data_IF_574942035088
#
_entry.id   IF_574942035088
#
_cell.length_a   1.000
_cell.length_b   1.000
_cell.length_c   1.000
_cell.angle_alpha   90.00
_cell.angle_beta   90.00
_cell.angle_gamma   90.00
#
_symmetry.space_group_name_H-M   'P 1'
#
loop_
_entity.id
_entity.type
_entity.pdbx_description
1 polymer ?
#
# COMPACT_ATOMS: atom_id res chain seq x y z
N UNK A 1 44.73 -58.35 -76.53
CA UNK A 1 45.77 -59.56 -75.97
C UNK A 1 45.14 -59.95 -74.67
N UNK A 2 44.32 -60.72 -74.46
CA UNK A 2 43.99 -61.76 -73.42
C UNK A 2 43.93 -60.99 -71.79
N UNK A 3 42.77 -61.13 -71.44
CA UNK A 3 42.21 -61.52 -70.03
C UNK A 3 43.20 -61.96 -69.06
N UNK A 4 42.93 -61.83 -67.29
CA UNK A 4 42.77 -62.37 -66.83
C UNK A 4 42.16 -61.91 -65.13
N UNK A 5 41.76 -62.34 -64.77
CA UNK A 5 41.15 -62.81 -63.47
C UNK A 5 41.31 -62.14 -62.02
N UNK A 6 40.22 -61.79 -61.59
CA UNK A 6 39.63 -60.33 -60.06
C UNK A 6 40.23 -61.82 -58.52
N UNK A 7 40.62 -61.47 -57.74
CA UNK A 7 39.82 -61.76 -56.49
C UNK A 7 39.93 -60.81 -55.35
N UNK A 8 38.48 -59.98 -54.54
CA UNK A 8 38.15 -59.88 -53.76
C UNK A 8 39.36 -59.25 -52.44
N UNK A 9 39.63 -58.08 -51.46
CA UNK A 9 38.16 -57.55 -51.20
C UNK A 9 38.44 -56.56 -50.44
N UNK A 10 37.58 -55.63 -49.87
CA UNK A 10 37.47 -54.71 -48.68
C UNK A 10 38.91 -53.75 -48.16
N UNK A 11 38.25 -52.27 -48.80
CA UNK A 11 38.07 -51.12 -47.56
C UNK A 11 36.82 -49.95 -48.39
N UNK A 12 35.78 -50.34 -47.29
CA UNK A 12 34.51 -49.51 -48.30
C UNK A 12 34.97 -48.11 -48.31
N UNK A 13 33.90 -47.49 -48.69
CA UNK A 13 33.51 -45.94 -48.98
C UNK A 13 33.35 -44.71 -47.67
N UNK A 14 33.35 -43.87 -47.50
CA UNK A 14 32.63 -42.40 -47.37
C UNK A 14 33.44 -41.37 -47.66
N UNK A 15 33.01 -40.53 -48.76
CA UNK A 15 33.01 -39.17 -48.97
C UNK A 15 31.69 -39.03 -49.44
N UNK A 16 30.95 -38.44 -48.01
CA UNK A 16 29.30 -37.45 -47.83
C UNK A 16 29.57 -36.38 -47.73
N UNK A 17 29.78 -35.38 -48.62
CA UNK A 17 29.26 -33.83 -48.72
C UNK A 17 28.40 -33.61 -47.40
N UNK A 18 28.98 -32.66 -46.76
CA UNK A 18 28.76 -32.18 -45.18
C UNK A 18 28.12 -30.74 -45.94
N UNK A 19 27.16 -30.36 -45.39
CA UNK A 19 26.88 -29.00 -45.44
C UNK A 19 26.98 -27.91 -44.39
N UNK A 20 27.37 -26.73 -44.55
CA UNK A 20 28.42 -26.05 -44.19
C UNK A 20 27.41 -25.36 -42.55
N UNK A 21 27.92 -26.33 -41.68
CA UNK A 21 27.12 -26.25 -40.35
C UNK A 21 28.53 -25.00 -39.33
N UNK A 22 27.97 -23.62 -39.79
CA UNK A 22 28.94 -22.55 -38.67
C UNK A 22 28.25 -21.36 -38.51
N UNK A 23 27.56 -20.63 -38.90
CA UNK A 23 26.58 -18.94 -38.56
C UNK A 23 25.26 -19.81 -37.43
N UNK A 24 24.32 -20.58 -38.11
CA UNK A 24 23.13 -20.13 -37.46
C UNK A 24 23.00 -20.84 -36.19
N UNK A 25 23.99 -21.46 -35.82
CA UNK A 25 23.86 -22.54 -34.42
C UNK A 25 24.44 -21.68 -33.19
N UNK A 26 25.11 -20.63 -33.38
CA UNK A 26 26.26 -19.48 -32.72
C UNK A 26 25.28 -18.67 -32.22
N UNK A 27 24.57 -18.10 -33.79
CA UNK A 27 23.49 -17.06 -33.08
C UNK A 27 22.43 -17.43 -32.64
N UNK A 28 22.02 -18.67 -32.32
CA UNK A 28 21.31 -19.00 -31.50
C UNK A 28 21.46 -19.51 -30.40
N UNK A 29 22.63 -20.38 -29.93
CA UNK A 29 23.07 -19.75 -29.00
C UNK A 29 23.52 -19.43 -27.97
N UNK A 30 24.37 -17.68 -28.44
CA UNK A 30 24.81 -16.85 -28.14
C UNK A 30 23.20 -15.90 -27.39
N UNK A 31 21.99 -15.87 -28.84
CA UNK A 31 20.96 -15.22 -28.08
C UNK A 31 20.54 -15.88 -26.96
N UNK A 32 20.48 -17.12 -27.22
CA UNK A 32 19.80 -18.23 -25.82
C UNK A 32 20.69 -17.64 -24.52
N UNK A 33 22.02 -17.80 -24.37
CA UNK A 33 23.07 -17.66 -23.71
C UNK A 33 22.90 -15.71 -23.00
N UNK A 34 22.54 -14.76 -24.12
CA UNK A 34 21.79 -13.26 -23.83
C UNK A 34 21.05 -13.43 -23.11
N UNK A 35 19.60 -14.46 -23.50
CA UNK A 35 18.63 -14.38 -22.82
C UNK A 35 18.72 -14.75 -21.43
N UNK A 36 19.08 -15.79 -21.24
CA UNK A 36 19.49 -16.43 -19.62
C UNK A 36 20.43 -15.81 -18.95
N UNK A 37 21.35 -15.03 -19.55
CA UNK A 37 22.29 -14.02 -18.63
C UNK A 37 20.29 -12.45 -18.60
N UNK A 38 20.43 -11.93 -19.27
CA UNK A 38 19.22 -11.33 -18.90
C UNK A 38 18.13 -11.52 -18.12
N UNK A 39 17.79 -13.15 -18.25
CA UNK A 39 16.96 -13.67 -17.26
C UNK A 39 17.42 -13.72 -15.89
N UNK A 40 18.43 -13.89 -15.55
CA UNK A 40 19.63 -14.23 -14.62
C UNK A 40 19.54 -12.94 -13.78
N UNK A 41 19.95 -11.64 -14.88
CA UNK A 41 20.49 -10.43 -14.08
C UNK A 41 18.61 -10.13 -13.35
N UNK A 42 17.88 -9.98 -14.16
CA UNK A 42 16.54 -9.32 -13.85
C UNK A 42 15.96 -10.17 -12.89
N UNK A 43 16.05 -12.15 -12.62
CA UNK A 43 15.70 -12.29 -11.50
C UNK A 43 16.66 -11.94 -10.27
N UNK A 44 18.19 -11.36 -9.88
CA UNK A 44 18.88 -11.28 -9.32
C UNK A 44 18.55 -9.92 -8.57
N UNK A 45 18.17 -8.51 -10.39
CA UNK A 45 17.48 -7.45 -9.35
C UNK A 45 16.27 -7.76 -8.85
N UNK A 46 15.26 -8.63 -9.03
CA UNK A 46 14.06 -8.89 -8.33
C UNK A 46 14.25 -9.27 -7.15
N UNK A 47 15.38 -10.18 -6.62
CA UNK A 47 15.76 -10.57 -5.49
C UNK A 47 16.18 -9.51 -4.53
N UNK A 48 16.43 -8.27 -5.03
CA UNK A 48 17.15 -7.13 -4.03
C UNK A 48 16.07 -6.28 -3.77
N UNK A 49 14.83 -6.09 -3.92
CA UNK A 49 13.97 -4.75 -3.61
C UNK A 49 12.56 -5.73 -2.57
N UNK A 50 13.03 -7.22 -2.37
CA UNK A 50 11.99 -7.60 -1.07
C UNK A 50 12.34 -7.57 0.34
N UNK A 51 13.75 -6.98 0.62
CA UNK A 51 14.30 -7.37 1.61
C UNK A 51 15.35 -5.99 2.48
N UNK A 52 14.64 -4.75 1.92
CA UNK A 52 14.97 -3.61 2.36
C UNK A 52 14.38 -3.18 3.65
N UNK A 53 14.91 -3.03 4.80
CA UNK A 53 14.23 -2.80 5.79
C UNK A 53 13.14 -3.67 6.66
N UNK A 54 13.20 -4.82 6.62
CA UNK A 54 12.49 -5.79 6.84
C UNK A 54 13.37 -6.35 8.37
N UNK A 55 14.45 -6.19 8.37
CA UNK A 55 15.22 -6.68 9.94
C UNK A 55 15.90 -5.65 10.30
N UNK A 56 15.83 -5.29 11.71
CA UNK A 56 16.54 -4.47 12.39
C UNK A 56 16.07 -2.70 12.49
N UNK A 57 14.59 -3.04 11.45
CA UNK A 57 14.15 -1.71 11.41
C UNK A 57 13.24 -0.87 12.67
N UNK A 58 13.39 -1.83 13.40
CA UNK A 58 12.70 -1.35 15.05
C UNK A 58 14.17 -1.20 16.23
N UNK A 59 15.25 -1.37 15.46
CA UNK A 59 16.28 -1.01 16.56
C UNK A 59 15.97 0.65 17.37
N UNK A 60 15.67 0.34 18.70
CA UNK A 60 15.45 1.80 19.03
C UNK A 60 16.75 2.53 18.99
N UNK A 61 16.55 3.78 18.58
CA UNK A 61 17.24 5.26 18.81
C UNK A 61 17.46 5.49 20.40
N UNK A 62 18.56 5.31 21.46
CA UNK A 62 18.27 5.65 22.60
C UNK A 62 18.99 7.06 22.85
N UNK A 63 19.09 7.86 21.72
CA UNK A 63 19.66 9.02 21.56
C UNK A 63 19.32 9.84 23.11
N UNK A 64 19.83 10.97 23.83
CA UNK A 64 18.78 11.75 24.55
C UNK A 64 18.36 12.91 23.73
N UNK A 65 19.32 13.31 22.74
CA UNK A 65 18.65 14.74 22.02
C UNK A 65 18.20 13.74 20.84
N UNK A 66 17.01 14.71 20.28
CA UNK A 66 16.12 14.03 19.40
C UNK A 66 15.65 15.27 18.58
N UNK A 67 16.38 15.30 18.08
CA UNK A 67 15.98 17.63 17.27
C UNK A 67 14.25 16.72 16.44
N UNK A 68 13.92 15.83 16.04
CA UNK A 68 13.19 15.31 15.31
C UNK A 68 12.01 15.39 15.68
N UNK A 69 10.56 15.29 15.26
CA UNK A 69 9.00 14.96 15.82
C UNK A 69 8.60 14.18 16.03
N UNK A 70 8.04 13.63 16.94
CA UNK A 70 7.72 11.98 17.65
C UNK A 70 6.36 11.89 16.98
N UNK A 71 6.04 10.74 16.17
CA UNK A 71 4.45 10.31 15.67
C UNK A 71 4.29 8.94 16.56
N UNK A 72 3.29 8.71 17.50
CA UNK A 72 2.91 7.70 17.66
C UNK A 72 1.95 6.71 16.71
N UNK A 73 2.45 5.48 16.27
CA UNK A 73 1.63 4.41 15.72
C UNK A 73 0.99 3.27 16.53
N UNK A 74 -0.71 3.10 16.17
CA UNK A 74 -0.90 1.95 16.99
C UNK A 74 -1.31 1.09 15.81
N UNK A 75 -0.61 -0.17 16.17
CA UNK A 75 -0.83 -1.16 15.15
C UNK A 75 -1.64 -2.12 15.74
N UNK A 76 -2.78 -3.01 14.57
CA UNK A 76 -3.03 -4.11 14.22
C UNK A 76 -3.16 -5.33 13.10
N UNK A 77 -2.00 -5.88 13.65
CA UNK A 77 -1.53 -6.97 12.68
C UNK A 77 -1.82 -8.07 12.71
N UNK A 78 -2.32 -8.71 11.31
CA UNK A 78 -2.23 -10.09 11.30
C UNK A 78 -1.67 -10.70 10.72
N UNK A 79 -0.15 -9.99 10.53
CA UNK A 79 1.07 -10.92 10.17
C UNK A 79 1.84 -11.78 11.88
N UNK A 80 2.38 -12.75 11.51
CA UNK A 80 3.37 -13.63 12.22
C UNK A 80 4.56 -12.60 13.18
N UNK A 81 4.37 -12.78 13.77
CA UNK A 81 5.22 -12.77 14.93
C UNK A 81 7.06 -12.54 14.47
N UNK A 82 7.68 -11.42 14.81
CA UNK A 82 9.01 -12.06 14.33
C UNK A 82 9.59 -12.74 16.06
N UNK A 83 10.82 -13.05 15.72
CA UNK A 83 11.49 -13.55 17.35
C UNK A 83 12.21 -12.33 17.50
N UNK A 84 12.40 -11.82 16.26
CA UNK A 84 13.66 -10.55 17.16
C UNK A 84 12.67 -9.60 17.13
N UNK A 85 12.87 -9.00 18.39
CA UNK A 85 12.00 -7.08 18.75
C UNK A 85 12.70 -6.32 17.60
N UNK A 86 13.90 -6.28 17.08
CA UNK A 86 14.01 -5.48 16.05
C UNK A 86 13.07 -5.47 14.82
N UNK A 87 12.52 -6.51 14.46
CA UNK A 87 11.51 -6.44 13.54
C UNK A 87 10.38 -6.94 13.56
N UNK A 88 9.59 -7.09 15.20
CA UNK A 88 8.25 -7.05 15.23
C UNK A 88 7.59 -7.97 14.13
N UNK A 89 7.14 -7.90 13.14
CA UNK A 89 6.33 -8.45 12.24
C UNK A 89 7.19 -9.20 10.76
N UNK A 90 6.86 -10.00 10.59
CA UNK A 90 7.47 -11.23 9.59
C UNK A 90 6.18 -10.50 8.66
N UNK A 91 6.80 -11.19 7.08
CA UNK A 91 5.68 -11.08 5.58
C UNK A 91 4.75 -12.69 5.91
N UNK A 92 4.87 -13.63 6.84
CA UNK A 92 4.06 -14.54 7.25
C UNK A 92 2.30 -14.07 7.66
N UNK A 93 1.72 -15.43 7.21
CA UNK A 93 -0.18 -14.76 8.19
C UNK A 93 0.27 -15.07 9.55
N UNK A 94 -0.91 -14.67 10.22
CA UNK A 94 -1.14 -15.05 11.44
C UNK A 94 -2.82 -15.20 11.24
N UNK A 95 -3.41 -16.36 12.45
CA UNK A 95 -4.32 -16.73 12.52
C UNK A 95 -5.23 -15.98 13.67
N UNK A 96 -4.67 -14.69 14.34
CA UNK A 96 -5.58 -13.85 15.06
C UNK A 96 -4.92 -12.42 15.25
N UNK A 97 -5.28 -11.55 15.34
CA UNK A 97 -4.95 -10.46 15.29
C UNK A 97 -4.10 -9.95 16.59
N UNK A 98 -2.75 -9.22 16.39
CA UNK A 98 -1.74 -8.60 17.59
C UNK A 98 -1.67 -7.56 16.79
N UNK A 99 -1.22 -6.68 18.61
CA UNK A 99 -1.14 -5.28 18.43
C UNK A 99 0.65 -4.95 18.99
N UNK A 100 0.45 -3.77 18.53
CA UNK A 100 1.46 -3.07 18.77
C UNK A 100 1.54 -1.66 18.97
N UNK A 101 2.73 -0.59 20.01
CA UNK A 101 2.78 0.40 19.67
C UNK A 101 4.04 0.83 18.84
N UNK A 102 4.28 1.34 18.16
CA UNK A 102 5.52 2.45 17.39
C UNK A 102 5.42 3.67 17.51
N UNK A 103 6.84 4.42 18.34
CA UNK A 103 6.70 5.66 18.30
C UNK A 103 8.23 6.08 17.15
N UNK A 104 7.87 6.89 16.31
CA UNK A 104 8.83 7.38 15.33
C UNK A 104 9.36 8.53 15.49
N UNK A 105 10.54 8.83 15.34
CA UNK A 105 11.06 10.37 15.34
C UNK A 105 11.58 10.87 13.65
N UNK A 106 10.64 11.99 13.25
CA UNK A 106 10.81 12.36 11.73
C UNK A 106 11.54 13.28 11.86
N UNK A 107 13.13 13.80 10.82
CA UNK A 107 14.14 14.38 11.17
C UNK A 107 13.79 16.23 10.95
N UNK A 108 14.46 16.39 11.43
CA UNK A 108 14.16 18.59 10.96
C UNK A 108 14.22 18.35 9.91
N UNK A 109 15.36 17.88 8.91
CA UNK A 109 15.06 18.27 7.35
C UNK A 109 14.33 17.05 6.47
N UNK A 110 13.47 16.68 6.87
CA UNK A 110 12.68 15.85 6.19
C UNK A 110 12.02 16.70 5.18
N UNK A 111 11.73 15.97 3.88
CA UNK A 111 11.13 16.30 2.69
C UNK A 111 10.02 15.39 2.35
N UNK A 112 8.92 16.30 2.11
CA UNK A 112 7.49 15.77 1.69
C UNK A 112 7.05 14.76 1.00
N UNK A 113 6.85 13.58 1.19
CA UNK A 113 7.04 12.28 0.30
C UNK A 113 7.98 10.87 0.51
N UNK A 114 9.38 11.80 1.63
CA UNK A 114 10.32 10.65 1.28
C UNK A 114 10.25 9.65 2.75
N UNK A 115 10.65 9.27 2.59
CA UNK A 115 11.46 8.47 4.25
C UNK A 115 12.61 8.67 3.92
N UNK A 116 13.43 9.12 4.81
CA UNK A 116 14.83 9.19 5.22
C UNK A 116 15.67 7.73 5.84
N UNK A 117 15.24 6.95 4.79
CA UNK A 117 15.62 5.33 5.78
C UNK A 117 17.39 5.81 5.96
N UNK A 118 18.19 5.10 7.00
CA UNK A 118 19.70 5.24 7.15
C UNK A 118 19.89 3.64 6.52
N UNK A 119 21.45 3.58 5.92
CA UNK A 119 21.90 2.55 5.36
C UNK A 119 22.29 1.02 6.93
N UNK A 120 22.33 1.87 8.22
CA UNK A 120 22.32 0.79 8.85
C UNK A 120 21.49 1.25 10.14
N UNK A 121 21.11 0.44 11.20
CA UNK A 121 19.94 0.78 12.19
C UNK A 121 21.02 0.66 13.30
N UNK A 122 20.55 1.18 14.49
CA UNK A 122 20.01 2.71 14.46
C UNK A 122 20.47 3.91 13.58
N UNK A 123 19.25 4.65 12.89
CA UNK A 123 20.10 5.80 12.27
C UNK A 123 20.47 7.00 12.95
N UNK A 124 20.73 8.17 12.41
CA UNK A 124 20.73 9.22 13.14
C UNK A 124 19.99 10.17 12.98
N UNK A 125 18.71 10.38 14.05
CA UNK A 125 17.79 10.89 14.00
C UNK A 125 17.81 12.79 13.56
N UNK A 126 18.69 13.28 13.61
CA UNK A 126 18.69 14.42 12.44
C UNK A 126 18.79 14.57 11.45
N UNK A 127 18.81 13.34 11.02
CA UNK A 127 18.96 13.00 9.12
C UNK A 127 17.72 11.64 8.66
N UNK A 128 17.75 11.18 9.65
CA UNK A 128 16.77 10.00 9.25
C UNK A 128 15.78 9.76 10.43
N UNK A 129 14.49 8.66 9.73
CA UNK A 129 13.84 8.14 10.59
C UNK A 129 14.10 6.92 11.86
N UNK A 130 13.48 7.26 12.58
CA UNK A 130 14.41 6.42 14.18
C UNK A 130 13.30 6.04 14.67
N UNK A 131 13.71 5.03 15.45
CA UNK A 131 12.65 4.24 16.79
C UNK A 131 13.12 4.98 17.78
N UNK A 132 12.15 5.60 18.14
CA UNK A 132 12.18 6.10 19.68
C UNK A 132 11.92 4.21 20.90
N UNK A 133 10.48 4.06 20.33
CA UNK A 133 10.00 2.58 21.30
C UNK A 133 9.28 2.10 20.16
N UNK A 134 9.41 0.21 20.68
CA UNK A 134 8.64 -0.50 19.74
C UNK A 134 8.21 -1.53 20.68
N UNK A 135 6.79 -1.60 21.05
CA UNK A 135 6.47 -2.34 21.76
C UNK A 135 5.26 -3.38 21.54
N UNK A 136 5.26 -4.48 21.75
CA UNK A 136 3.97 -5.36 21.61
C UNK A 136 2.80 -4.66 22.82
N UNK A 137 1.27 -4.94 22.48
CA UNK A 137 0.33 -4.82 23.61
C UNK A 137 -0.32 -5.78 23.50
N UNK A 138 -0.73 -6.51 24.76
CA UNK A 138 -0.98 -7.77 25.03
C UNK A 138 -2.17 -8.32 24.99
N UNK A 139 -2.84 -7.65 24.69
CA UNK A 139 -4.35 -7.69 23.72
C UNK A 139 -4.99 -6.75 23.12
N UNK A 140 -6.27 -7.03 22.46
CA UNK A 140 -7.47 -6.58 22.53
C UNK A 140 -7.42 -5.13 23.13
N UNK A 141 -7.64 -5.47 24.69
CA UNK A 141 -7.94 -4.50 25.79
C UNK A 141 -7.03 -3.15 26.11
N UNK A 142 -5.32 -4.20 25.70
CA UNK A 142 -4.41 -3.07 25.80
C UNK A 142 -4.72 -2.13 24.71
N UNK A 143 -4.43 -2.63 23.93
CA UNK A 143 -4.67 -1.93 21.93
C UNK A 143 -5.89 -0.85 22.13
N UNK A 144 -7.13 -1.14 22.82
CA UNK A 144 -8.27 -0.45 23.09
C UNK A 144 -7.54 0.71 24.14
N UNK A 145 -6.64 0.85 25.35
CA UNK A 145 -6.50 1.48 26.03
C UNK A 145 -5.75 2.36 25.42
N UNK A 146 -4.52 2.12 24.97
CA UNK A 146 -3.75 2.91 23.69
C UNK A 146 -4.37 4.12 23.03
N UNK A 147 -5.03 3.81 22.38
CA UNK A 147 -5.77 4.64 21.82
C UNK A 147 -6.51 5.68 23.16
N UNK A 148 -7.19 5.19 23.67
CA UNK A 148 -7.88 5.89 24.83
C UNK A 148 -6.73 7.05 25.31
N UNK A 149 -5.63 6.89 25.75
CA UNK A 149 -4.45 7.54 26.02
C UNK A 149 -4.30 8.32 25.31
N UNK A 150 -3.91 8.05 23.76
CA UNK A 150 -3.67 8.69 22.99
C UNK A 150 -4.76 9.98 22.62
N UNK A 151 -5.93 9.56 22.35
CA UNK A 151 -7.22 10.15 22.19
C UNK A 151 -7.31 11.12 23.41
N UNK A 152 -7.30 10.75 24.82
CA UNK A 152 -7.25 11.85 25.93
C UNK A 152 -6.15 12.60 25.79
N UNK A 153 -5.09 12.61 25.51
CA UNK A 153 -4.10 13.66 25.34
C UNK A 153 -4.14 15.07 24.22
N UNK A 154 -5.34 14.64 23.73
CA UNK A 154 -5.90 15.61 22.58
C UNK A 154 -7.32 16.67 22.88
N UNK A 155 -7.34 18.04 22.33
CA UNK A 155 -8.87 18.19 22.63
C UNK A 155 -9.71 17.34 21.93
N UNK A 156 -11.09 17.57 22.60
CA UNK A 156 -12.09 17.32 21.99
C UNK A 156 -12.18 16.78 20.42
N UNK A 157 -12.45 18.20 19.78
CA UNK A 157 -12.31 18.46 18.06
C UNK A 157 -11.31 17.47 17.56
N UNK A 158 -9.96 17.17 18.19
CA UNK A 158 -9.28 16.57 17.13
C UNK A 158 -9.07 14.91 17.55
N UNK A 159 -9.90 14.47 18.34
CA UNK A 159 -9.90 13.02 19.12
C UNK A 159 -10.29 12.32 17.55
N UNK A 160 -9.71 12.51 16.99
CA UNK A 160 -9.88 11.21 15.47
C UNK A 160 -8.80 10.02 15.02
N UNK A 161 -9.18 9.24 14.71
CA UNK A 161 -8.26 8.11 14.62
C UNK A 161 -8.35 8.03 12.46
N UNK A 162 -7.08 7.68 12.24
CA UNK A 162 -6.48 7.81 10.95
C UNK A 162 -6.05 6.28 10.84
N UNK A 163 -6.98 5.54 9.90
CA UNK A 163 -6.70 4.09 9.68
C UNK A 163 -6.16 3.97 8.82
N UNK A 164 -4.59 3.63 8.62
CA UNK A 164 -4.40 3.07 6.95
C UNK A 164 -4.00 1.51 7.14
N UNK A 165 -4.41 0.76 5.75
CA UNK A 165 -4.42 -0.35 5.65
C UNK A 165 -3.07 -0.33 4.17
N UNK A 166 -2.15 -0.81 4.60
CA UNK A 166 -1.13 -0.83 3.23
C UNK A 166 -1.66 -1.95 2.10
N UNK A 167 -0.76 -1.94 0.87
CA UNK A 167 -1.13 -2.56 0.01
C UNK A 167 -0.41 -4.01 0.00
N UNK A 168 -0.50 -4.74 -1.42
CA UNK A 168 0.66 -5.57 -1.43
C UNK A 168 1.86 -5.08 -1.74
N UNK A 169 2.73 -6.49 -1.24
CA UNK A 169 4.74 -6.45 -1.75
C UNK A 169 4.91 -5.18 -0.63
N UNK A 170 4.50 -5.22 0.08
CA UNK A 170 4.90 -4.29 1.42
C UNK A 170 5.29 -4.59 2.66
N UNK A 171 6.36 -4.47 3.36
CA UNK A 171 6.76 -4.83 4.91
C UNK A 171 6.56 -4.45 5.88
N UNK A 172 6.28 -4.83 6.90
CA UNK A 172 6.29 -4.07 8.20
C UNK A 172 6.71 -2.58 8.10
N UNK A 173 7.81 -2.59 7.86
CA UNK A 173 8.44 -1.31 8.53
C UNK A 173 8.37 -0.29 7.35
N UNK A 174 8.24 -1.06 6.13
CA UNK A 174 7.47 0.03 4.61
C UNK A 174 5.97 0.72 5.60
N UNK A 175 5.25 -0.18 5.79
CA UNK A 175 4.11 0.54 6.45
C UNK A 175 3.89 1.29 7.01
N UNK A 176 4.87 1.28 8.43
CA UNK A 176 4.56 2.16 9.67
C UNK A 176 5.36 3.21 9.55
N UNK A 177 6.50 3.06 8.63
CA UNK A 177 7.16 4.46 8.32
C UNK A 177 6.28 5.20 7.51
N UNK A 178 5.33 4.73 6.62
CA UNK A 178 5.05 5.29 5.36
C UNK A 178 3.78 6.02 6.29
N UNK A 179 2.97 5.46 7.33
CA UNK A 179 2.04 6.19 8.13
C UNK A 179 2.69 6.92 8.94
N UNK A 180 3.63 6.58 9.41
CA UNK A 180 4.61 8.08 9.88
C UNK A 180 4.81 9.10 9.12
N UNK A 181 4.75 9.33 8.35
CA UNK A 181 5.54 10.08 6.67
C UNK A 181 4.63 11.04 6.90
N UNK A 182 2.92 9.91 6.32
CA UNK A 182 1.96 10.66 6.06
C UNK A 182 1.14 11.51 7.16
N UNK A 183 1.48 10.84 8.64
CA UNK A 183 0.82 11.69 9.49
C UNK A 183 1.55 13.49 9.80
N UNK A 184 3.23 13.00 9.44
CA UNK A 184 3.64 13.67 9.15
C UNK A 184 3.24 14.99 8.23
N UNK A 185 3.70 14.97 6.88
CA UNK A 185 3.52 15.36 6.00
C UNK A 185 2.16 16.49 5.91
N UNK A 186 0.78 15.47 6.26
CA UNK A 186 -0.43 16.03 6.44
C UNK A 186 -0.54 17.04 7.73
N UNK A 187 0.19 17.25 8.48
CA UNK A 187 -0.03 17.56 9.54
C UNK A 187 -1.43 17.07 10.65
N UNK A 188 -1.84 15.99 9.81
CA UNK A 188 -2.56 14.99 10.69
C UNK A 188 -2.26 15.01 12.42
N UNK A 189 -3.15 16.29 12.80
CA UNK A 189 -3.62 16.11 14.75
C UNK A 189 -3.99 14.60 15.61
N UNK A 190 -4.78 14.27 15.09
CA UNK A 190 -5.62 12.77 15.55
C UNK A 190 -4.60 11.33 15.54
N UNK A 191 -4.69 10.37 16.03
CA UNK A 191 -3.92 9.26 16.27
C UNK A 191 -4.13 8.37 15.08
N UNK A 192 -3.00 8.02 14.61
CA UNK A 192 -2.59 7.31 13.29
C UNK A 192 -2.75 5.81 13.87
N UNK A 193 -3.56 4.93 12.87
CA UNK A 193 -3.64 3.26 13.45
C UNK A 193 -3.03 2.80 11.94
N UNK A 194 -2.03 1.67 11.93
CA UNK A 194 -2.12 0.96 11.08
C UNK A 194 -2.65 -0.53 11.24
N UNK A 195 -3.62 -0.54 9.90
CA UNK A 195 -3.59 -2.22 9.92
C UNK A 195 -2.91 -2.35 9.06
N UNK A 196 -2.07 -4.02 9.68
CA UNK A 196 -1.15 -4.75 8.71
C UNK A 196 -1.67 -6.25 8.81
N UNK A 197 -1.29 -6.74 7.43
CA UNK A 197 -1.46 -7.93 6.92
C UNK A 197 -0.31 -8.36 6.60
N UNK A 198 -0.11 -9.89 6.51
CA UNK A 198 0.71 -10.85 5.68
C UNK A 198 1.01 -10.35 4.47
N UNK A 199 1.85 -9.60 4.08
CA UNK A 199 2.33 -9.34 2.71
C UNK A 199 3.24 -9.97 2.62
N UNK A 200 4.04 -10.76 2.02
CA UNK A 200 5.51 -11.56 1.78
C UNK A 200 6.62 -10.41 1.62
N UNK A 201 6.04 -8.95 1.01
CA UNK A 201 7.35 -8.49 0.49
C UNK A 201 7.59 -8.62 -0.85
N UNK A 202 7.25 -9.54 -1.95
CA UNK A 202 7.64 -10.61 -2.93
C UNK A 202 6.85 -9.93 -4.30
N UNK A 203 7.17 -9.72 -5.07
CA UNK A 203 6.24 -9.47 -6.22
C UNK A 203 6.30 -10.69 -7.01
N UNK A 204 6.48 -11.97 -6.49
CA UNK A 204 6.25 -13.01 -7.42
C UNK A 204 5.19 -13.37 -6.81
N UNK A 205 4.63 -13.03 -5.36
CA UNK A 205 3.48 -13.71 -4.39
C UNK A 205 2.28 -12.76 -4.68
N UNK A 206 2.57 -12.22 -5.68
CA UNK A 206 0.78 -11.82 -5.48
C UNK A 206 -0.75 -12.95 -5.10
N UNK A 207 -0.81 -14.03 -5.46
CA UNK A 207 -2.00 -15.01 -5.35
C UNK A 207 -1.77 -15.45 -3.73
N UNK A 208 -0.29 -15.19 -2.92
CA UNK A 208 -0.41 -15.04 -1.73
C UNK A 208 -0.72 -14.50 -1.12
N UNK A 209 -0.72 -12.82 -0.98
CA UNK A 209 -0.75 -11.36 -0.50
C UNK A 209 -2.40 -11.69 -0.61
N UNK A 210 -2.69 -11.95 -2.04
CA UNK A 210 -4.45 -12.01 -2.70
C UNK A 210 -4.76 -12.96 -1.08
N UNK A 211 -4.77 -14.06 -1.15
CA UNK A 211 -5.26 -15.07 -0.19
C UNK A 211 -4.64 -14.48 1.25
N UNK A 212 -3.80 -14.18 1.50
CA UNK A 212 -3.42 -13.41 2.94
C UNK A 212 -4.53 -12.43 3.93
N UNK A 213 -5.23 -11.41 2.28
CA UNK A 213 -6.00 -10.85 2.67
C UNK A 213 -7.66 -11.15 3.15
N UNK A 214 -7.64 -12.09 2.41
CA UNK A 214 -8.79 -12.96 2.59
C UNK A 214 -8.80 -13.71 3.99
N UNK A 215 -7.66 -13.79 4.43
CA UNK A 215 -7.45 -14.74 6.01
C UNK A 215 -7.44 -13.57 6.91
N UNK A 216 -6.95 -12.43 6.13
CA UNK A 216 -6.77 -11.05 7.56
C UNK A 216 -8.20 -10.59 7.60
N UNK A 217 -9.41 -10.57 6.81
CA UNK A 217 -10.43 -10.00 6.64
C UNK A 217 -11.20 -9.99 7.91
N UNK A 218 -11.36 -11.25 8.65
CA UNK A 218 -12.01 -11.42 9.70
C UNK A 218 -11.24 -10.43 11.44
N UNK A 219 -9.61 -10.51 11.04
CA UNK A 219 -9.05 -9.72 12.07
C UNK A 219 -9.38 -8.03 11.97
N UNK A 220 -9.84 -7.98 10.88
CA UNK A 220 -10.37 -6.17 10.49
C UNK A 220 -11.78 -5.73 10.69
N UNK A 221 -12.34 -7.29 10.78
CA UNK A 221 -13.79 -6.77 11.56
C UNK A 221 -13.56 -6.73 13.22
N UNK A 222 -12.82 -7.32 13.43
CA UNK A 222 -12.57 -7.40 15.32
C UNK A 222 -11.37 -5.81 15.02
N UNK A 223 -10.91 -5.52 14.12
CA UNK A 223 -10.43 -3.92 14.57
C UNK A 223 -11.20 -3.00 14.45
N UNK A 224 -11.73 -2.99 12.96
CA UNK A 224 -12.94 -1.97 12.97
C UNK A 224 -14.11 -1.91 14.19
N UNK A 225 -14.28 -3.07 14.95
CA UNK A 225 -15.59 -2.86 15.88
C UNK A 225 -14.54 -2.44 17.08
N UNK A 226 -13.22 -2.70 17.04
CA UNK A 226 -12.83 -2.23 18.52
C UNK A 226 -12.54 -0.92 18.37
N UNK A 227 -12.40 -0.39 17.43
CA UNK A 227 -11.78 0.98 17.14
C UNK A 227 -13.57 1.76 17.16
N UNK A 228 -14.34 1.26 16.98
CA UNK A 228 -15.89 1.69 17.11
C UNK A 228 -16.47 1.71 18.67
N UNK A 229 -15.56 1.43 19.53
CA UNK A 229 -15.75 1.11 21.09
C UNK A 229 -15.16 1.98 21.74
N UNK A 230 -14.35 2.92 21.22
CA UNK A 230 -13.48 3.85 21.40
C UNK A 230 -14.21 5.30 21.85
N UNK A 231 -13.60 5.87 22.30
CA UNK A 231 -14.16 7.65 22.39
C UNK A 231 -13.95 8.04 21.07
N UNK A 232 -12.93 8.04 20.28
CA UNK A 232 -13.14 8.70 19.01
C UNK A 232 -14.43 8.98 18.56
N UNK A 233 -13.85 10.52 18.15
CA UNK A 233 -15.28 11.74 17.15
C UNK A 233 -15.31 11.25 15.66
N UNK A 234 -14.50 10.50 15.42
CA UNK A 234 -13.67 10.55 14.20
C UNK A 234 -13.49 9.42 14.07
N UNK A 235 -13.58 8.79 12.68
CA UNK A 235 -12.73 7.39 11.99
C UNK A 235 -12.67 7.62 10.35
N UNK A 236 -11.07 8.32 10.06
CA UNK A 236 -11.36 7.66 8.98
C UNK A 236 -10.51 6.41 8.32
N UNK A 237 -10.99 6.01 7.68
CA UNK A 237 -10.36 4.82 7.06
C UNK A 237 -9.48 5.06 5.32
N UNK A 238 -8.35 4.82 4.93
CA UNK A 238 -7.18 4.61 4.04
C UNK A 238 -7.28 3.44 3.83
N UNK A 239 -7.18 3.07 2.20
CA UNK A 239 -6.29 1.73 2.31
C UNK A 239 -5.51 2.14 0.87
N UNK A 240 -4.82 0.96 0.38
CA UNK A 240 -4.20 1.61 -0.76
C UNK A 240 -4.02 0.15 -1.76
N UNK A 241 -4.12 -0.15 -2.64
CA UNK A 241 -3.84 -1.26 -3.43
C UNK A 241 -4.78 -2.58 -3.34
N UNK A 242 -3.90 -3.49 -3.37
CA UNK A 242 -4.99 -4.87 -2.42
C UNK A 242 -5.25 -5.00 -1.31
N UNK A 243 -4.38 -3.81 -0.42
CA UNK A 243 -5.10 -3.29 1.23
C UNK A 243 -6.22 -2.30 0.87
N UNK A 244 -7.07 -2.39 -0.26
CA UNK A 244 -8.53 -2.20 -0.52
C UNK A 244 -9.11 -3.10 -0.72
N UNK A 245 -9.11 -4.24 -1.19
CA UNK A 245 -9.77 -5.25 -1.35
C UNK A 245 -10.12 -6.31 0.34
N UNK A 246 -8.94 -5.82 0.92
CA UNK A 246 -9.19 -5.86 2.54
C UNK A 246 -10.13 -5.40 3.23
N UNK A 247 -9.77 -3.72 3.04
CA UNK A 247 -11.13 -2.76 3.81
C UNK A 247 -12.25 -3.48 3.12
N UNK A 248 -12.61 -3.58 1.88
CA UNK A 248 -14.05 -3.37 1.17
C UNK A 248 -14.62 -4.74 1.71
N UNK A 249 -13.73 -5.96 1.73
CA UNK A 249 -14.03 -7.46 2.06
C UNK A 249 -14.88 -7.07 3.80
N UNK A 250 -14.03 -6.32 4.60
CA UNK A 250 -13.77 -5.99 6.35
C UNK A 250 -15.04 -5.43 6.57
N UNK A 251 -15.30 -4.12 5.70
CA UNK A 251 -16.57 -3.17 5.64
C UNK A 251 -17.99 -4.09 5.38
N UNK A 252 -17.44 -5.01 4.00
CA UNK A 252 -18.95 -5.99 3.90
C UNK A 252 -18.96 -7.06 4.82
N UNK A 253 -18.19 -7.58 5.52
CA UNK A 253 -18.23 -8.45 6.31
C UNK A 253 -18.89 -8.11 8.07
N UNK A 254 -18.47 -6.51 8.29
CA UNK A 254 -18.85 -5.84 9.24
C UNK A 254 -20.51 -5.63 9.04
N UNK A 255 -20.46 -5.30 8.57
CA UNK A 255 -22.47 -4.89 7.82
C UNK A 255 -23.31 -5.75 7.67
N UNK A 256 -22.63 -7.06 7.45
CA UNK A 256 -23.53 -8.84 7.85
C UNK A 256 -23.70 -8.81 9.02
N UNK A 257 -22.46 -9.12 10.01
CA UNK A 257 -22.44 -9.20 11.42
C UNK A 257 -23.29 -8.11 12.00
N UNK A 258 -23.02 -6.68 11.93
CA UNK A 258 -23.67 -6.04 12.80
C UNK A 258 -22.42 -5.30 13.48
N UNK A 259 -21.60 -5.92 14.04
CA UNK A 259 -20.81 -6.08 14.58
C UNK A 259 -20.30 -3.99 15.18
N UNK A 260 -20.32 -3.58 14.02
CA UNK A 260 -20.32 -1.84 14.06
C UNK A 260 -21.76 -1.41 14.27
N UNK A 261 -21.41 -0.67 15.57
CA UNK A 261 -22.81 -0.37 16.27
C UNK A 261 -23.03 0.96 15.78
N UNK A 262 -21.85 2.23 15.90
CA UNK A 262 -22.32 3.41 15.59
C UNK A 262 -21.43 4.02 14.05
N UNK A 263 -21.69 3.08 12.87
CA UNK A 263 -21.22 3.60 11.67
C UNK A 263 -21.33 5.52 11.44
N UNK A 264 -21.86 6.36 11.95
CA UNK A 264 -21.23 7.50 12.02
C UNK A 264 -20.01 7.96 12.24
N UNK A 265 -19.48 7.62 13.35
CA UNK A 265 -17.58 7.75 13.43
C UNK A 265 -17.04 7.30 12.23
N UNK A 266 -17.45 6.39 11.40
CA UNK A 266 -16.85 6.69 10.07
C UNK A 266 -17.03 7.51 9.03
N UNK A 267 -16.22 8.51 9.29
CA UNK A 267 -16.13 9.65 8.66
C UNK A 267 -16.39 9.72 7.56
N UNK A 268 -15.00 9.30 7.02
CA UNK A 268 -14.50 9.04 5.40
C UNK A 268 -13.75 7.86 4.99
N UNK A 269 -14.14 7.23 3.81
CA UNK A 269 -13.18 5.65 3.71
C UNK A 269 -12.89 6.35 2.26
N UNK A 270 -11.77 6.05 2.02
CA UNK A 270 -10.31 6.72 0.96
C UNK A 270 -9.97 5.99 0.37
N UNK A 271 -10.23 5.03 -0.65
CA UNK A 271 -9.86 3.85 -1.83
C UNK A 271 -8.44 4.10 -2.94
N UNK A 272 -7.39 4.56 -1.84
CA UNK A 272 -6.29 4.52 -3.39
C UNK A 272 -5.96 3.63 -3.99
N UNK A 273 -5.42 3.78 -5.61
CA UNK A 273 -5.23 2.63 -6.39
C UNK A 273 -5.60 1.53 -6.63
N UNK A 274 -7.30 1.18 -6.03
CA UNK A 274 -7.22 0.15 -5.36
C UNK A 274 -7.46 -1.49 -6.68
N UNK A 275 -6.82 -2.29 -5.95
CA UNK A 275 -6.23 -3.46 -6.75
C UNK A 275 -7.59 -4.29 -6.41
N UNK A 276 -9.11 -4.15 -7.12
CA UNK A 276 -9.97 -5.11 -6.77
C UNK A 276 -10.49 -4.92 -7.96
N UNK A 277 -11.05 -6.24 -8.57
CA UNK A 277 -11.78 -6.73 -9.71
C UNK A 277 -13.18 -5.72 -9.55
N UNK A 278 -13.25 -5.09 -10.73
CA UNK A 278 -14.52 -4.01 -10.94
C UNK A 278 -15.41 -4.96 -10.60
N UNK A 279 -16.44 -5.99 -11.00
CA UNK A 279 -17.12 -6.77 -11.05
C UNK A 279 -17.08 -7.12 -9.37
N UNK A 280 -16.20 -7.30 -9.02
CA UNK A 280 -16.39 -8.03 -7.21
C UNK A 280 -16.61 -6.58 -6.62
N UNK A 281 -16.10 -5.26 -6.86
CA UNK A 281 -16.44 -4.26 -6.30
C UNK A 281 -18.06 -3.88 -6.29
N UNK A 282 -18.26 -4.00 -7.86
CA UNK A 282 -19.58 -4.12 -7.97
C UNK A 282 -20.32 -4.81 -7.05
N UNK A 283 -20.14 -5.74 -7.01
CA UNK A 283 -20.92 -7.08 -6.22
C UNK A 283 -20.96 -6.39 -4.49
N UNK A 284 -19.66 -6.15 -4.12
CA UNK A 284 -19.36 -5.55 -2.81
C UNK A 284 -20.35 -4.55 -2.68
N UNK A 285 -20.59 -3.40 -3.63
CA UNK A 285 -21.43 -2.36 -3.15
C UNK A 285 -22.42 -1.93 -3.24
N UNK A 286 -23.33 -3.42 -4.43
CA UNK A 286 -24.84 -3.74 -4.27
C UNK A 286 -25.12 -4.90 -3.24
N UNK A 287 -24.13 -5.53 -2.09
CA UNK A 287 -24.27 -6.15 -0.78
C UNK A 287 -24.51 -4.81 0.41
N UNK A 288 -23.71 -3.91 0.18
CA UNK A 288 -23.27 -2.98 1.17
C UNK A 288 -24.13 -2.04 0.75
N UNK A 289 -25.07 -1.81 -0.23
CA UNK A 289 -25.43 -0.88 -0.83
C UNK A 289 -24.79 0.69 -0.93
N UNK A 290 -25.41 1.82 -1.06
CA UNK A 290 -25.07 3.13 -1.01
C UNK A 290 -24.80 3.87 -0.12
N UNK A 291 -23.34 4.01 0.34
CA UNK A 291 -23.17 4.38 1.82
C UNK A 291 -23.48 6.13 2.51
N UNK A 292 -24.04 6.35 3.32
CA UNK A 292 -24.51 7.22 4.08
C UNK A 292 -23.46 8.56 3.47
N UNK A 293 -22.04 8.27 3.46
CA UNK A 293 -21.09 9.50 3.24
C UNK A 293 -20.33 8.40 1.58
N UNK A 294 -20.29 9.04 1.01
CA UNK A 294 -19.56 8.53 -0.29
C UNK A 294 -17.88 8.08 -0.35
N UNK A 295 -18.09 7.06 -0.38
CA UNK A 295 -16.33 6.62 -0.43
C UNK A 295 -15.72 7.08 -1.84
N UNK A 296 -14.45 7.67 -1.66
CA UNK A 296 -13.54 8.14 -2.21
C UNK A 296 -12.53 7.24 -3.33
N UNK A 297 -12.65 7.07 -4.43
CA UNK A 297 -12.27 6.14 -4.91
C UNK A 297 -10.59 7.18 -5.92
N UNK A 298 -9.39 6.88 -5.39
CA UNK A 298 -8.37 7.89 -5.86
C UNK A 298 -7.66 7.03 -7.49
N UNK A 299 -8.19 7.23 -8.50
CA UNK A 299 -7.73 6.16 -9.61
C UNK A 299 -6.47 7.19 -10.50
N UNK A 300 -5.79 6.31 -10.91
CA UNK A 300 -4.58 6.41 -11.64
C UNK A 300 -4.52 5.80 -12.68
N UNK A 301 -5.02 6.44 -14.31
CA UNK A 301 -5.17 5.18 -15.48
C UNK A 301 -4.23 5.00 -15.78
N UNK A 302 -2.72 5.50 -15.58
CA UNK A 302 -1.75 4.78 -16.36
C UNK A 302 -0.71 4.30 -15.66
N UNK A 303 -1.56 3.85 -14.19
CA UNK A 303 -1.08 2.74 -13.56
C UNK A 303 -0.18 1.34 -14.15
N UNK A 304 0.92 0.92 -13.78
CA UNK A 304 1.62 0.16 -14.46
C UNK A 304 1.58 -1.32 -13.39
N UNK A 305 1.02 -0.81 -12.57
CA UNK A 305 1.04 -2.08 -11.34
C UNK A 305 -0.76 -2.95 -11.63
N UNK A 306 -1.37 -2.02 -11.39
CA UNK A 306 -2.92 -2.37 -11.90
C UNK A 306 -3.17 -2.94 -13.34
N UNK A 307 -2.10 -2.53 -14.34
CA UNK A 307 -2.00 -3.05 -15.78
C UNK A 307 -1.01 -4.64 -15.26
N UNK A 308 -0.89 -4.68 -14.90
CA UNK A 308 -0.12 -6.02 -14.46
C UNK A 308 -1.04 -6.62 -13.59
N UNK A 309 -1.55 -6.34 -12.71
CA UNK A 309 -2.74 -7.22 -12.22
C UNK A 309 -3.57 -7.87 -13.23
N UNK A 310 -4.36 -6.44 -13.75
CA UNK A 310 -5.37 -6.62 -14.40
C UNK A 310 -4.99 -7.78 -15.47
N UNK A 311 -3.19 -8.34 -15.97
CA UNK A 311 -3.04 -9.11 -16.72
C UNK A 311 -3.06 -10.72 -16.02
N UNK A 312 -2.82 -10.92 -15.15
CA UNK A 312 -2.51 -11.80 -14.49
C UNK A 312 -4.04 -12.41 -13.74
N UNK A 313 -5.05 -11.46 -13.42
CA UNK A 313 -6.62 -11.35 -12.90
C UNK A 313 -7.28 -11.67 -14.06
N UNK A 314 -6.84 -12.19 -15.18
CA UNK A 314 -7.57 -12.82 -16.61
C UNK A 314 -8.24 -11.55 -17.76
N UNK A 315 -7.64 -10.03 -17.48
CA UNK A 315 -8.19 -8.91 -18.14
C UNK A 315 -9.03 -8.46 -17.75
N UNK A 316 -9.44 -8.54 -16.56
CA UNK A 316 -10.83 -7.84 -16.08
C UNK A 316 -10.33 -6.62 -15.42
N UNK A 317 -10.97 -5.24 -15.48
CA UNK A 317 -10.35 -4.19 -14.95
C UNK A 317 -10.25 -3.97 -13.21
N UNK A 318 -8.95 -3.16 -13.19
CA UNK A 318 -8.80 -3.10 -11.71
C UNK A 318 -9.63 -1.61 -11.60
N UNK A 319 -10.18 -1.51 -10.34
CA UNK A 319 -11.21 -0.29 -9.95
C UNK A 319 -10.17 0.97 -9.96
N UNK A 320 -8.59 0.89 -9.74
CA UNK A 320 -7.87 1.59 -9.31
C UNK A 320 -7.48 2.50 -11.03
N UNK A 321 -8.08 1.75 -11.96
CA UNK A 321 -7.61 1.72 -13.25
C UNK A 321 -8.73 1.85 -14.46
N UNK A 322 -9.75 1.63 -13.62
CA UNK A 322 -11.32 1.35 -14.33
C UNK A 322 -11.84 2.88 -14.74
N UNK A 323 -11.95 2.86 -16.19
CA UNK A 323 -11.94 4.40 -17.22
C UNK A 323 -14.23 5.07 -17.27
N UNK A 324 -14.64 3.85 -16.71
CA UNK A 324 -16.46 4.67 -16.23
C UNK A 324 -16.14 5.35 -15.00
N UNK A 325 -16.16 6.10 -14.57
CA UNK A 325 -16.39 7.19 -13.48
C UNK A 325 -17.84 6.70 -12.88
N UNK A 326 -18.80 7.10 -13.98
CA UNK A 326 -19.83 7.48 -13.89
C UNK A 326 -20.94 6.20 -12.84
N UNK A 327 -20.05 5.43 -13.46
CA UNK A 327 -20.54 3.74 -13.02
C UNK A 327 -20.10 3.75 -11.18
N UNK A 328 -18.79 3.94 -11.43
CA UNK A 328 -18.69 4.15 -9.65
C UNK A 328 -19.24 4.84 -8.88
N UNK A 329 -20.03 6.22 -9.57
CA UNK A 329 -20.40 7.21 -8.93
C UNK A 329 -21.75 6.79 -8.39
N UNK A 330 -22.72 6.16 -9.65
CA UNK A 330 -24.18 5.34 -9.54
C UNK A 330 -23.95 4.42 -8.34
N UNK A 331 -22.48 3.55 -7.89
CA UNK A 331 -22.68 2.90 -7.07
C UNK A 331 -22.39 3.64 -5.76
N UNK A 332 -22.59 5.04 -5.42
CA UNK A 332 -22.56 6.16 -4.48
C UNK A 332 -20.90 6.48 -4.45
N UNK A 333 -19.98 6.42 -5.01
CA UNK A 333 -18.57 6.35 -4.59
C UNK A 333 -18.31 8.18 -5.29
N UNK A 334 -17.22 8.83 -4.88
CA UNK A 334 -16.70 10.23 -5.64
C UNK A 334 -15.41 9.92 -6.14
N UNK A 335 -15.31 9.72 -7.32
CA UNK A 335 -14.03 9.40 -7.97
C UNK A 335 -12.82 10.87 -8.02
N UNK A 336 -11.97 10.36 -8.20
CA UNK A 336 -10.68 11.90 -8.30
C UNK A 336 -9.61 10.96 -8.96
N UNK A 337 -9.68 11.43 -10.20
CA UNK A 337 -8.59 11.03 -11.07
C UNK A 337 -7.43 11.91 -11.04
N UNK A 338 -6.29 11.00 -10.41
CA UNK A 338 -5.06 11.73 -9.66
C UNK A 338 -3.87 10.78 -11.09
N UNK A 339 -4.33 10.75 -12.43
CA UNK A 339 -3.78 10.41 -13.42
C UNK A 339 -2.58 11.98 -13.86
N UNK A 340 -2.77 13.01 -13.58
CA UNK A 340 -2.08 14.18 -13.76
C UNK A 340 -0.83 14.29 -12.77
N UNK A 341 -0.96 13.63 -11.57
CA UNK A 341 -0.07 13.68 -10.32
C UNK A 341 1.32 12.94 -10.78
N UNK A 342 1.84 13.73 -9.66
CA UNK A 342 3.30 13.41 -10.02
C UNK A 342 3.48 11.99 -9.69
N UNK A 343 4.21 11.22 -10.36
CA UNK A 343 4.68 9.83 -9.49
C UNK A 343 5.85 9.43 -9.40
N UNK A 344 6.63 9.37 -8.15
CA UNK A 344 8.21 8.79 -7.76
C UNK A 344 8.30 7.69 -8.17
N UNK A 345 7.22 6.73 -7.93
CA UNK A 345 7.73 5.38 -8.16
C UNK A 345 7.64 4.97 -9.72
N UNK A 346 8.59 4.09 -10.39
CA UNK A 346 7.98 3.52 -11.70
C UNK A 346 6.81 2.97 -12.12
N UNK A 347 6.28 2.51 -11.24
CA UNK A 347 4.91 1.78 -11.38
C UNK A 347 3.88 2.88 -11.58
N UNK A 348 3.88 3.81 -11.06
CA UNK A 348 3.05 5.61 -10.70
C UNK A 348 1.57 4.67 -9.99
N UNK A 349 2.52 3.78 -9.26
CA UNK A 349 1.29 3.60 -8.23
C UNK A 349 1.29 3.84 -6.83
N UNK A 350 2.46 4.54 -5.93
CA UNK A 350 2.40 5.10 -4.95
C UNK A 350 1.82 6.47 -5.04
N UNK A 351 1.68 6.92 -6.42
CA UNK A 351 1.56 8.50 -6.25
C UNK A 351 0.60 8.77 -5.69
N UNK A 352 -0.11 8.49 -4.54
CA UNK A 352 -0.94 8.68 -3.19
C UNK A 352 -0.50 9.14 -1.99
N UNK A 353 0.61 8.56 -2.35
CA UNK A 353 1.81 9.20 -1.34
C UNK A 353 3.06 10.20 -1.45
N UNK A 354 2.87 10.38 -2.49
CA UNK A 354 4.03 11.51 -3.07
C UNK A 354 3.31 12.87 -2.56
N UNK A 355 3.43 13.74 -1.96
CA UNK A 355 2.90 14.77 -1.09
C UNK A 355 3.36 16.10 -2.15
N UNK A 356 3.82 16.25 -2.90
CA UNK A 356 3.34 17.66 -3.71
C UNK A 356 2.41 17.99 -3.78
N UNK A 357 1.56 17.09 -4.14
CA UNK A 357 0.04 17.09 -4.51
C UNK A 357 -0.63 16.24 -4.13
N UNK A 358 -0.15 15.26 -3.26
CA UNK A 358 -1.88 14.54 -2.26
C UNK A 358 -1.49 14.87 -0.69
N UNK A 359 -0.82 15.63 -0.05
CA UNK A 359 -0.98 15.95 1.26
C UNK A 359 -1.65 17.11 0.85
N UNK A 360 -1.40 18.50 0.36
CA UNK A 360 -2.73 19.33 0.07
C UNK A 360 -3.61 18.80 -0.06
N UNK A 361 -4.04 17.44 -1.43
CA UNK A 361 -5.81 17.07 -1.52
C UNK A 361 -6.26 16.64 0.00
N UNK A 362 -5.31 15.18 0.13
CA UNK A 362 -6.04 14.86 1.58
C UNK A 362 -6.41 16.33 2.65
N UNK A 363 -5.26 16.89 2.75
CA UNK A 363 -5.95 17.84 3.78
C UNK A 363 -6.93 18.73 3.26
N UNK A 364 -7.55 18.89 2.07
CA UNK A 364 -8.57 20.01 1.57
C UNK A 364 -9.57 18.78 1.75
N UNK A 365 -9.75 17.45 1.50
CA UNK A 365 -11.06 16.57 1.55
C UNK A 365 -11.13 16.30 3.38
N UNK A 366 -10.44 16.50 3.95
CA UNK A 366 -9.95 16.48 5.89
C UNK A 366 -10.75 17.66 5.90
N UNK A 367 -10.34 19.57 5.52
CA UNK A 367 -10.70 20.64 6.02
C UNK A 367 -11.98 20.83 5.34
N UNK A 368 -13.04 20.48 4.56
CA UNK A 368 -14.09 20.48 3.12
C UNK A 368 -15.03 19.49 4.39
N UNK A 369 -14.48 18.52 5.66
CA UNK A 369 -15.28 17.52 6.87
C UNK A 369 -15.23 18.40 8.06
N UNK A 370 -14.75 19.65 8.30
CA UNK A 370 -14.48 20.01 9.36
C UNK A 370 -13.34 19.92 10.61
N UNK A 371 -12.28 18.52 9.83
CA UNK A 371 -11.29 17.96 10.42
C UNK A 371 -10.01 18.97 10.31
N UNK A 372 -9.56 19.46 11.73
CA UNK A 372 -8.83 20.11 11.90
C UNK A 372 -7.46 20.19 11.45
N UNK A 373 -6.47 20.48 11.17
CA UNK A 373 -4.97 20.52 10.65
C UNK A 373 -4.23 21.12 11.45
N UNK A 374 -2.99 21.10 12.02
CA UNK A 374 -2.40 22.31 12.68
C UNK A 374 -0.95 22.15 12.03
N UNK A 375 -0.58 23.70 11.44
CA UNK A 375 0.53 24.01 11.14
C UNK A 375 0.57 24.76 9.73
N UNK A 376 0.08 25.46 9.28
CA UNK A 376 0.47 26.86 8.66
C UNK A 376 -0.60 27.71 7.99
N UNK A 377 -0.40 28.91 8.99
CA UNK A 377 -1.64 29.80 8.83
C UNK A 377 -1.02 30.05 7.23
N UNK A 378 -2.37 30.19 6.47
CA UNK A 378 -2.66 31.37 5.48
C UNK A 378 -4.40 31.60 5.44
N UNK A 379 -4.50 32.66 5.39
CA UNK A 379 -5.76 33.56 5.19
C UNK A 379 -6.62 32.83 4.75
N UNK A 380 -7.60 32.89 5.32
CA UNK A 380 -9.00 32.22 4.58
C UNK A 380 -10.18 33.18 4.90
N UNK A 381 -10.16 34.45 4.52
CA UNK A 381 -12.07 34.71 4.60
C UNK A 381 -12.43 34.60 3.54
N UNK A 382 -13.66 33.48 4.05
CA UNK A 382 -15.18 33.09 3.71
C UNK A 382 -15.78 32.25 3.65
N UNK A 383 -16.29 31.72 4.96
CA UNK A 383 -17.33 31.01 5.36
C UNK A 383 -18.17 30.39 4.44
N UNK A 384 -18.69 29.56 3.81
CA UNK A 384 -19.31 28.96 3.10
C UNK A 384 -19.29 27.82 2.63
N UNK A 385 -19.94 26.52 2.88
CA UNK A 385 -19.43 24.98 2.70
C UNK A 385 -19.96 24.90 1.06
N UNK A 386 -18.96 24.43 -0.01
CA UNK A 386 -18.75 23.93 -1.43
C UNK A 386 -17.50 22.94 -1.59
N UNK A 387 -18.51 21.69 -1.54
CA UNK A 387 -17.05 20.81 -1.74
C UNK A 387 -15.98 20.74 -2.96
N UNK A 388 -14.96 20.33 -2.73
CA UNK A 388 -13.87 20.09 -4.03
C UNK A 388 -13.42 20.47 -5.19
N UNK A 389 -14.26 21.29 -5.31
CA UNK A 389 -13.95 22.81 -6.71
C UNK A 389 -12.45 22.99 -6.54
N UNK A 390 -11.94 23.58 -5.34
CA UNK A 390 -11.04 24.22 -5.33
C UNK A 390 -10.01 23.83 -6.00
N UNK A 391 -9.81 22.12 -5.72
CA UNK A 391 -8.77 21.67 -6.52
C UNK A 391 -8.52 21.56 -7.88
N UNK A 392 -9.13 22.11 -8.53
CA UNK A 392 -9.87 22.26 -10.25
C UNK A 392 -8.67 23.36 -10.26
N UNK A 393 -8.91 24.30 -9.60
CA UNK A 393 -8.53 26.10 -9.76
C UNK A 393 -6.75 26.18 -9.51
N UNK A 394 -6.26 25.11 -9.05
CA UNK A 394 -5.16 25.06 -8.79
C UNK A 394 -4.06 24.36 -9.41
N UNK A 395 -4.30 24.09 -10.83
CA UNK A 395 -3.69 23.47 -11.92
C UNK A 395 -3.06 22.21 -11.78
N UNK A 396 -3.65 21.60 -10.93
CA UNK A 396 -2.90 20.09 -10.64
C UNK A 396 -3.60 18.83 -11.37
N UNK A 397 -4.54 19.39 -12.88
CA UNK A 397 -5.05 18.42 -13.71
C UNK A 397 -6.36 17.04 -12.78
N UNK A 398 -6.66 17.79 -11.43
CA UNK A 398 -7.35 16.51 -10.99
C UNK A 398 -8.98 16.95 -11.18
N UNK A 399 -9.54 15.21 -11.63
CA UNK A 399 -10.71 15.66 -12.14
C UNK A 399 -11.55 14.57 -10.82
N UNK A 400 -12.64 15.22 -10.83
CA UNK A 400 -13.56 14.56 -9.67
C UNK A 400 -14.94 14.11 -10.45
N UNK A 401 -15.63 13.16 -10.55
CA UNK A 401 -16.96 12.49 -10.96
C UNK A 401 -17.73 12.27 -9.01
N UNK A 402 -18.67 12.53 -9.40
CA UNK A 402 -20.00 12.80 -7.86
C UNK A 402 -20.98 11.84 -7.98
N UNK A 403 -21.13 11.15 -7.05
CA UNK A 403 -23.05 10.73 -7.33
C UNK A 403 -24.42 12.12 -7.72
N UNK A 404 -24.98 11.75 -8.17
CA UNK A 404 -26.35 12.51 -8.07
C UNK A 404 -26.60 12.65 -7.18
N UNK A 405 -26.90 14.03 -6.58
CA UNK A 405 -27.44 14.41 -5.34
C UNK A 405 -28.95 13.75 -4.74
#
# INVERSE_FOLDING_TARGET
MNSNYANDAFMARRTQDRPPFTGIFWHRLLRQLLGFGCLFFALAMISGCANRYSTDAFLENNEVQNPGTEHTILVASARALAEDPATLYKGGRSDYVSHAAVTLSVPPNHKSGEIEWPEQFPGDPKRHFTVRNATYLDSKAAFKNAIETELSQRPPEQRNLFVFIHGYNTSFAEATYRLAQLAHDTGYTGVPVLVTWGSSGNTLEYLFDLNSTMIARDGLVETLTTLNETSAREIILMSHSMGSLLLMEGIRQAHLEGGVKDTRKFTQVIIAAPDIDVDLFKAQMRRIGKPDRPFIILVSRDDVALRLSRKISGGVSRVGAYENDKELSELGAIVVDVTELSARDPARHGRYADAGDFAPLVREMLKDRGIEMAGLQFDSSNDRSRPLEPLIDRGLGIVITSPDR
#
